data_IF_431043206159
#
_entry.id   IF_431043206159
#
_cell.length_a   1.000
_cell.length_b   1.000
_cell.length_c   1.000
_cell.angle_alpha   90.00
_cell.angle_beta   90.00
_cell.angle_gamma   90.00
#
_symmetry.space_group_name_H-M   'P 1'
#
loop_
_entity.id
_entity.type
_entity.pdbx_description
1 polymer ?
#
# COMPACT_ATOMS: atom_id res chain seq x y z
N UNK A 1 9.84 1.59 -0.23
CA UNK A 1 8.88 1.08 0.64
C UNK A 1 8.72 2.83 0.72
N UNK A 2 7.38 3.07 0.54
CA UNK A 2 6.61 4.03 1.05
C UNK A 2 5.58 4.13 1.99
N UNK A 3 5.85 5.46 3.11
CA UNK A 3 4.43 4.93 4.12
C UNK A 3 4.60 6.76 4.46
N UNK A 4 3.27 7.16 4.95
CA UNK A 4 3.70 8.25 6.09
C UNK A 4 4.69 8.20 7.59
N UNK A 5 4.16 7.25 8.18
CA UNK A 5 5.07 6.96 9.25
C UNK A 5 6.45 6.99 8.60
N UNK A 6 7.25 7.56 8.72
CA UNK A 6 8.85 7.82 8.38
C UNK A 6 9.77 7.00 9.08
N UNK A 7 9.19 7.51 10.77
CA UNK A 7 10.21 6.55 11.59
C UNK A 7 9.96 5.04 11.69
N UNK A 8 8.58 4.79 11.19
CA UNK A 8 8.38 3.15 10.85
C UNK A 8 8.93 2.75 9.67
N UNK A 9 8.51 3.72 8.62
CA UNK A 9 9.41 2.58 7.63
C UNK A 9 10.65 2.67 7.15
N UNK A 10 11.41 3.69 7.68
CA UNK A 10 12.90 3.81 8.27
C UNK A 10 13.45 2.19 8.82
N UNK A 11 12.72 2.13 9.69
CA UNK A 11 12.77 1.13 10.89
C UNK A 11 12.63 -0.37 10.19
N UNK A 12 12.12 -0.33 9.44
CA UNK A 12 11.55 -2.05 8.79
C UNK A 12 12.21 -1.87 7.69
N UNK A 13 13.23 -0.78 6.73
CA UNK A 13 13.91 -0.65 5.89
C UNK A 13 15.02 -1.65 6.08
N UNK A 14 15.63 -0.87 7.71
CA UNK A 14 16.65 -1.02 8.23
C UNK A 14 16.55 -2.83 8.71
N UNK A 15 15.60 -3.12 9.26
CA UNK A 15 15.30 -4.30 9.82
C UNK A 15 15.38 -5.31 8.49
N UNK A 16 15.00 -4.89 7.30
CA UNK A 16 15.39 -6.03 6.34
C UNK A 16 16.26 -5.98 5.80
N UNK A 17 17.04 -4.69 5.63
CA UNK A 17 18.50 -4.41 5.20
C UNK A 17 19.60 -5.56 6.19
N UNK A 18 18.86 -5.77 7.39
CA UNK A 18 20.21 -6.35 8.66
C UNK A 18 19.52 -7.72 8.63
N UNK A 19 18.16 -8.36 7.76
CA UNK A 19 18.70 -9.24 7.55
C UNK A 19 19.14 -10.46 6.44
N UNK A 20 19.43 -9.48 5.43
CA UNK A 20 19.44 -9.52 4.09
C UNK A 20 20.50 -10.49 4.38
N UNK A 21 22.37 -10.74 5.32
CA UNK A 21 23.24 -11.41 5.39
C UNK A 21 23.00 -13.22 5.62
N UNK A 22 21.98 -13.29 6.12
CA UNK A 22 21.53 -14.39 6.29
C UNK A 22 20.40 -15.16 5.19
N UNK A 23 20.13 -14.26 3.83
CA UNK A 23 19.47 -14.81 2.83
C UNK A 23 20.80 -15.53 1.57
N UNK A 24 20.16 -15.93 1.39
CA UNK A 24 20.47 -16.72 -0.21
C UNK A 24 20.31 -15.44 -1.48
N UNK A 25 19.30 -14.82 -1.42
CA UNK A 25 19.17 -13.62 -2.50
C UNK A 25 19.47 -12.38 -1.89
N UNK A 26 19.89 -11.15 -2.80
CA UNK A 26 19.64 -9.66 -1.94
C UNK A 26 18.93 -8.64 -2.20
N UNK A 27 18.24 -8.22 -2.01
CA UNK A 27 17.68 -7.11 -2.89
C UNK A 27 17.95 -5.41 -2.04
N UNK A 28 17.73 -4.50 -3.07
CA UNK A 28 18.14 -3.32 -2.95
C UNK A 28 16.79 -3.08 -2.06
N UNK A 29 16.81 -2.44 -0.98
CA UNK A 29 15.73 -2.12 -0.09
C UNK A 29 15.90 -0.48 0.13
N UNK A 30 15.27 0.19 -0.17
CA UNK A 30 15.48 1.65 -0.06
C UNK A 30 13.73 2.48 0.22
N UNK A 31 13.60 3.42 1.32
CA UNK A 31 12.65 4.17 1.45
C UNK A 31 12.59 5.39 0.42
N UNK A 32 11.82 5.18 0.27
CA UNK A 32 11.48 6.44 -1.76
C UNK A 32 10.04 6.78 -0.99
N UNK A 33 9.90 8.19 -2.66
CA UNK A 33 9.09 8.84 -2.25
C UNK A 33 7.89 8.17 -3.44
N UNK A 34 6.72 8.99 -4.14
CA UNK A 34 6.04 8.78 -5.06
C UNK A 34 6.81 8.75 -6.25
N UNK A 35 7.57 9.35 -6.59
CA UNK A 35 8.26 9.62 -8.14
C UNK A 35 9.23 8.25 -8.07
N UNK A 36 9.37 7.58 -7.37
CA UNK A 36 10.19 6.10 -7.78
C UNK A 36 9.45 4.80 -8.07
N UNK A 37 7.79 5.81 -8.55
CA UNK A 37 6.77 4.82 -8.93
C UNK A 37 6.88 5.04 -10.68
N UNK A 38 7.41 6.03 -11.15
CA UNK A 38 7.21 6.27 -12.28
C UNK A 38 8.00 5.16 -13.26
N UNK A 39 8.92 4.24 -12.69
CA UNK A 39 9.55 3.38 -13.71
C UNK A 39 9.53 1.64 -12.87
N UNK A 40 8.30 1.71 -11.97
CA UNK A 40 8.02 0.71 -10.89
C UNK A 40 7.07 -0.50 -11.72
N UNK A 41 7.69 -1.70 -11.94
CA UNK A 41 6.69 -2.76 -12.71
C UNK A 41 5.84 -3.48 -11.74
N UNK A 42 6.03 -3.36 -10.34
CA UNK A 42 5.21 -4.00 -9.78
C UNK A 42 4.76 -2.91 -8.55
N UNK A 43 3.46 -2.36 -8.29
CA UNK A 43 3.62 -1.93 -6.62
C UNK A 43 2.50 -2.10 -6.40
N UNK A 44 2.72 -2.62 -4.58
CA UNK A 44 1.78 -3.90 -3.60
C UNK A 44 1.00 -2.49 -3.13
N UNK A 45 -0.12 -2.39 -2.58
CA UNK A 45 -0.42 -1.32 -2.06
C UNK A 45 -1.31 -2.19 -0.46
N UNK A 46 -0.74 -1.85 0.61
CA UNK A 46 -1.38 -2.58 1.84
C UNK A 46 -1.63 -1.27 3.29
N UNK A 47 -2.52 -0.18 2.42
CA UNK A 47 -2.38 1.07 3.11
C UNK A 47 -3.84 0.41 3.93
N UNK A 48 -3.81 0.79 5.46
CA UNK A 48 -4.93 0.63 5.96
C UNK A 48 -4.72 0.32 8.25
N UNK A 49 -5.63 0.44 8.40
CA UNK A 49 -5.58 0.63 9.80
C UNK A 49 -6.05 -0.91 10.51
N UNK A 50 -5.36 -1.87 10.76
CA UNK A 50 -6.16 -3.30 11.41
C UNK A 50 -6.27 -2.70 12.63
N UNK A 51 -6.00 -1.97 13.49
CA UNK A 51 -6.04 -1.57 14.97
C UNK A 51 -7.57 -1.15 15.06
N UNK A 52 -8.40 -0.34 14.29
CA UNK A 52 -9.39 -0.09 14.57
C UNK A 52 -10.25 -1.29 14.40
N UNK A 53 -11.08 -2.45 14.09
CA UNK A 53 -11.10 -3.82 14.38
C UNK A 53 -11.00 -4.05 15.52
N UNK A 54 -10.04 -3.55 16.22
CA UNK A 54 -9.06 -4.74 18.10
C UNK A 54 -9.91 -3.41 18.67
N UNK A 55 -10.36 -2.09 18.51
CA UNK A 55 -10.65 -0.93 19.46
C UNK A 55 -12.03 -1.22 19.72
N UNK A 56 -13.11 -2.06 19.17
CA UNK A 56 -13.96 -2.09 19.02
C UNK A 56 -14.89 -3.54 19.31
N UNK A 57 -14.56 -4.25 20.07
CA UNK A 57 -14.92 -5.69 20.00
C UNK A 57 -16.30 -5.76 20.63
N UNK A 58 -17.23 -5.74 19.93
CA UNK A 58 -18.91 -6.00 20.00
C UNK A 58 -19.79 -5.26 19.56
N UNK A 59 -19.24 -4.20 18.41
CA UNK A 59 -19.75 -3.77 17.50
C UNK A 59 -19.69 -4.94 16.36
N UNK A 60 -20.22 -5.87 15.58
CA UNK A 60 -19.80 -6.97 14.64
C UNK A 60 -20.43 -5.57 13.18
N UNK A 61 -19.89 -5.23 13.18
CA UNK A 61 -19.79 -3.99 12.16
C UNK A 61 -18.48 -4.20 11.33
N UNK A 62 -18.25 -5.14 9.94
CA UNK A 62 -17.26 -5.57 9.85
C UNK A 62 -16.86 -4.64 8.60
N UNK A 63 -17.51 -2.92 9.09
CA UNK A 63 -17.30 -2.20 7.84
C UNK A 63 -17.06 -0.79 8.78
N UNK A 64 -16.01 -1.13 9.86
CA UNK A 64 -15.66 0.17 10.77
C UNK A 64 -14.61 0.93 9.89
N UNK A 65 -13.62 -0.07 9.48
CA UNK A 65 -12.24 0.25 8.75
C UNK A 65 -12.80 1.28 7.41
N UNK A 66 -13.79 1.18 6.31
CA UNK A 66 -14.29 0.98 5.24
C UNK A 66 -13.83 2.80 5.20
N UNK A 67 -14.36 3.41 5.69
CA UNK A 67 -14.86 4.98 5.56
C UNK A 67 -13.16 5.42 6.03
N UNK A 68 -11.99 4.98 7.08
CA UNK A 68 -10.39 4.99 7.18
C UNK A 68 -9.85 4.38 5.85
N UNK A 69 -9.80 3.51 5.25
CA UNK A 69 -9.25 2.98 4.07
C UNK A 69 -9.57 3.33 3.16
N UNK A 70 -10.69 3.56 2.55
CA UNK A 70 -11.09 4.38 1.63
C UNK A 70 -10.30 6.16 1.18
N UNK A 71 -9.93 7.02 2.40
CA UNK A 71 -9.54 8.08 2.49
C UNK A 71 -8.21 7.85 2.05
N UNK A 72 -7.82 6.69 2.67
CA UNK A 72 -6.41 6.26 2.23
C UNK A 72 -5.71 5.60 0.79
N UNK A 73 -7.05 4.84 0.70
CA UNK A 73 -6.79 4.42 -1.05
C UNK A 73 -6.94 5.34 -1.96
N UNK A 74 -8.07 6.31 -1.51
CA UNK A 74 -8.27 7.70 -2.45
C UNK A 74 -6.76 8.76 -2.36
N UNK A 75 -6.06 8.63 -1.60
CA UNK A 75 -5.09 9.53 -1.12
C UNK A 75 -3.72 8.67 -1.79
N UNK A 76 -3.66 7.47 -2.04
CA UNK A 76 -2.64 6.39 -2.81
C UNK A 76 -2.93 6.54 -4.05
N UNK A 77 -4.32 6.70 -4.77
CA UNK A 77 -4.83 6.59 -6.13
C UNK A 77 -4.58 8.00 -6.71
N UNK A 78 -4.32 9.13 -6.19
CA UNK A 78 -3.95 10.15 -6.43
C UNK A 78 -2.98 10.33 -6.71
N UNK A 79 -1.73 10.10 -5.94
CA UNK A 79 -0.30 10.33 -5.92
C UNK A 79 0.50 9.49 -7.23
N UNK A 80 -0.17 7.95 -7.30
CA UNK A 80 -0.25 6.76 -8.62
C UNK A 80 -0.89 8.06 -9.31
N UNK A 81 -1.84 8.28 -9.61
CA UNK A 81 -2.45 8.87 -11.16
C UNK A 81 -1.20 10.23 -11.59
N UNK A 82 -0.13 10.76 -10.68
CA UNK A 82 0.89 11.60 -10.85
C UNK A 82 1.75 11.41 -11.42
N UNK A 83 1.98 9.92 -11.17
CA UNK A 83 3.80 9.34 -11.66
C UNK A 83 3.32 8.71 -13.17
N UNK A 84 4.15 8.24 -13.66
CA UNK A 84 4.27 7.25 -14.98
C UNK A 84 4.14 6.10 -14.92
N UNK A 85 3.50 5.76 -13.78
CA UNK A 85 3.44 4.07 -13.33
C UNK A 85 2.15 3.79 -14.50
N UNK A 86 3.35 2.63 -14.71
CA UNK A 86 2.83 1.79 -16.07
C UNK A 86 2.53 0.18 -15.93
N UNK A 87 3.30 -0.23 -15.07
CA UNK A 87 3.36 -1.83 -14.03
C UNK A 87 1.87 -1.81 -13.56
N UNK A 88 1.83 -3.18 -12.67
CA UNK A 88 0.95 -3.86 -12.35
C UNK A 88 0.51 -3.56 -10.75
N UNK A 89 -0.51 -3.16 -10.79
CA UNK A 89 -1.00 -2.54 -9.24
C UNK A 89 -2.03 -3.88 -8.42
N UNK A 90 -0.81 -4.39 -7.56
CA UNK A 90 -1.49 -4.99 -6.47
C UNK A 90 -1.63 -4.56 -5.32
N UNK A 91 -3.56 -5.10 -4.78
CA UNK A 91 -4.09 -4.59 -3.56
C UNK A 91 -4.74 -5.71 -3.00
N UNK A 92 -4.00 -5.25 -1.43
CA UNK A 92 -4.10 -6.37 -0.41
C UNK A 92 -4.93 -5.98 0.72
N UNK A 93 -5.47 -4.49 0.77
CA UNK A 93 -5.53 -3.47 1.92
C UNK A 93 -7.47 -4.49 2.03
N UNK A 94 -8.19 -4.65 3.08
CA UNK A 94 -9.42 -4.93 3.23
C UNK A 94 -10.59 -3.60 3.31
N UNK A 95 -11.69 -4.37 3.44
CA UNK A 95 -12.11 -5.44 2.15
C UNK A 95 -11.75 -5.36 0.74
N UNK A 96 -10.94 -6.34 0.23
CA UNK A 96 -10.29 -6.37 -1.11
C UNK A 96 -10.85 -5.92 -1.78
N UNK A 97 -12.24 -6.46 -2.52
CA UNK A 97 -12.66 -6.12 -3.69
C UNK A 97 -13.38 -4.89 -3.75
N UNK A 98 -13.58 -3.77 -2.71
CA UNK A 98 -13.87 -2.99 -2.55
C UNK A 98 -12.65 -2.05 -2.81
N UNK A 99 -11.52 -2.41 -2.38
CA UNK A 99 -10.35 -1.52 -2.97
C UNK A 99 -9.91 -1.61 -3.97
N UNK A 100 -9.89 -2.79 -4.78
CA UNK A 100 -9.89 -2.64 -6.07
C UNK A 100 -10.66 -2.44 -6.52
N UNK A 101 -11.75 -2.32 -6.46
CA UNK A 101 -12.83 -1.73 -6.89
C UNK A 101 -12.57 0.24 -7.18
N UNK A 102 -11.99 0.42 -6.46
CA UNK A 102 -12.18 1.99 -5.90
C UNK A 102 -10.63 2.25 -6.32
N UNK A 103 -9.80 2.00 -6.06
CA UNK A 103 -8.39 1.74 -7.04
C UNK A 103 -8.64 2.01 -8.69
N UNK A 104 -9.31 1.13 -9.01
CA UNK A 104 -9.86 0.94 -10.77
C UNK A 104 -10.55 2.79 -10.94
N UNK A 105 -11.38 2.53 -10.27
CA UNK A 105 -12.02 3.72 -10.54
C UNK A 105 -11.47 5.07 -10.31
N UNK A 106 -10.70 5.15 -9.01
CA UNK A 106 -10.27 6.49 -9.47
C UNK A 106 -8.72 6.66 -10.21
N UNK A 107 -8.00 5.34 -10.36
CA UNK A 107 -6.71 5.45 -11.13
C UNK A 107 -7.10 5.82 -12.32
N UNK A 108 -8.32 4.92 -13.15
CA UNK A 108 -8.54 5.00 -14.36
C UNK A 108 -8.01 3.72 -14.95
N UNK A 109 -6.62 2.96 -14.42
CA UNK A 109 -6.37 1.62 -14.93
C UNK A 109 -6.93 0.76 -15.28
N UNK A 110 -6.57 -0.09 -16.61
CA UNK A 110 -7.26 -1.12 -16.87
C UNK A 110 -7.39 -2.21 -16.57
N UNK A 111 -9.10 -2.87 -16.43
CA UNK A 111 -9.42 -4.07 -15.62
C UNK A 111 -8.31 -5.50 -15.90
N UNK A 112 -7.64 -5.12 -16.44
CA UNK A 112 -6.78 -6.44 -17.12
C UNK A 112 -5.45 -5.59 -17.37
N UNK A 113 -4.33 -6.00 -16.37
CA UNK A 113 -3.07 -5.57 -16.43
C UNK A 113 -2.34 -6.07 -16.07
#
# INVERSE_FOLDING_TARGET
MIDTDVDHVEAEALDLTEAQPNLKHHANITVNDWSALDDADVVISSVGKIALQKTNPGTNSRFIEVPHNVKQVKSVAEHLRATKFHGVLIVITNPNDIMVTLYQKLTGYPQIR
#
